data_IF_934215715188
#
_entry.id   IF_934215715188
#
_cell.length_a   1.000
_cell.length_b   1.000
_cell.length_c   1.000
_cell.angle_alpha   90.00
_cell.angle_beta   90.00
_cell.angle_gamma   90.00
#
_symmetry.space_group_name_H-M   'P 1'
#
loop_
_entity.id
_entity.type
_entity.pdbx_description
1 polymer ?
#
# COMPACT_ATOMS: atom_id res chain seq x y z
N UNK A 1 -1.44 9.96 41.97
CA UNK A 1 -0.03 9.62 40.87
C UNK A 1 -0.54 8.25 39.74
N UNK A 2 -1.21 6.95 40.62
CA UNK A 2 -1.53 5.93 40.00
C UNK A 2 -2.85 6.27 38.48
N UNK A 3 -3.11 7.92 38.60
CA UNK A 3 -4.02 8.10 37.61
C UNK A 3 -3.18 8.50 36.53
N UNK A 4 -2.16 9.13 36.57
CA UNK A 4 -1.20 9.26 35.37
C UNK A 4 -0.78 8.22 34.64
N UNK A 5 -0.51 7.18 36.11
CA UNK A 5 -0.08 5.97 35.01
C UNK A 5 -0.88 4.58 34.58
N UNK A 6 -2.50 5.10 34.62
CA UNK A 6 -3.22 4.29 34.47
C UNK A 6 -3.86 5.07 32.76
N UNK A 7 -3.60 6.52 33.07
CA UNK A 7 -3.69 7.21 31.33
C UNK A 7 -2.85 7.11 30.86
N UNK A 8 -1.64 7.03 31.27
CA UNK A 8 -0.33 6.85 29.89
C UNK A 8 -0.85 5.15 29.74
N UNK A 9 -0.97 4.12 30.52
CA UNK A 9 -1.55 2.82 30.11
C UNK A 9 -2.67 2.76 29.28
N UNK A 10 -3.41 3.46 29.03
CA UNK A 10 -4.58 3.27 28.21
C UNK A 10 -3.93 3.99 26.87
N UNK A 11 -3.36 5.09 26.80
CA UNK A 11 -3.03 6.18 25.64
C UNK A 11 -1.96 4.58 25.06
N UNK A 12 -1.35 4.35 25.70
CA UNK A 12 0.03 3.74 25.10
C UNK A 12 -0.79 2.35 24.33
N UNK A 13 -2.08 1.60 25.35
CA UNK A 13 -2.60 0.65 24.78
C UNK A 13 -3.67 1.04 22.92
N UNK A 14 -4.13 2.25 23.70
CA UNK A 14 -4.60 2.71 22.06
C UNK A 14 -3.57 2.77 20.64
N UNK A 15 -2.67 3.36 20.80
CA UNK A 15 -1.55 3.60 19.89
C UNK A 15 -0.82 2.78 19.30
N UNK A 16 -0.18 1.63 20.76
CA UNK A 16 0.01 0.09 19.85
C UNK A 16 -0.56 -0.65 19.55
N UNK A 17 -2.05 -1.11 19.98
CA UNK A 17 -2.89 -2.11 19.67
C UNK A 17 -2.55 -2.26 17.68
N UNK A 18 -2.06 -4.00 18.00
CA UNK A 18 -2.12 -4.40 16.83
C UNK A 18 -3.61 -4.14 16.09
N UNK A 19 -3.97 -3.80 14.63
CA UNK A 19 -5.01 -3.58 14.25
C UNK A 19 -5.42 -4.62 13.40
N UNK A 20 -6.01 -5.27 14.33
CA UNK A 20 -6.13 -6.63 13.82
C UNK A 20 -7.70 -6.18 12.71
N UNK A 21 -6.75 -6.44 11.21
CA UNK A 21 -7.86 -6.44 10.26
C UNK A 21 -7.30 -5.81 9.06
N UNK A 22 -6.05 -6.57 8.89
CA UNK A 22 -5.49 -6.31 7.07
C UNK A 22 -6.76 -6.85 6.48
N UNK A 23 -7.25 -6.13 5.31
CA UNK A 23 -8.50 -6.46 4.57
C UNK A 23 -8.58 -7.21 3.61
N UNK A 24 -7.05 -7.64 3.97
CA UNK A 24 -6.45 -8.32 2.47
C UNK A 24 -7.30 -10.37 2.71
N UNK A 25 -7.54 -10.39 3.52
CA UNK A 25 -8.89 -11.85 2.56
C UNK A 25 -9.13 -11.54 1.53
N UNK A 26 -8.00 -12.22 0.61
CA UNK A 26 -8.83 -12.76 -0.67
C UNK A 26 -10.03 -13.58 -0.44
N UNK A 27 -11.72 -13.21 -0.46
CA UNK A 27 -12.49 -13.54 -0.98
C UNK A 27 -12.18 -15.09 -1.88
N UNK A 28 -12.64 -16.22 -1.39
CA UNK A 28 -12.29 -17.48 -2.31
C UNK A 28 -13.76 -16.89 -2.73
N UNK A 29 -13.33 -16.88 -4.30
CA UNK A 29 -14.64 -16.28 -5.25
C UNK A 29 -15.42 -17.56 -4.83
N UNK A 30 -17.01 -17.63 -3.93
CA UNK A 30 -17.81 -18.77 -3.82
C UNK A 30 -17.54 -18.95 -5.39
N UNK A 31 -17.68 -20.39 -5.84
CA UNK A 31 -18.03 -21.14 -6.66
C UNK A 31 -19.58 -21.11 -7.21
N UNK A 32 -19.40 -19.83 -8.06
CA UNK A 32 -21.14 -20.25 -8.76
C UNK A 32 -21.26 -21.17 -9.74
N UNK A 33 -21.65 -22.07 -9.22
CA UNK A 33 -22.06 -23.49 -10.34
C UNK A 33 -23.09 -23.17 -11.20
N UNK A 34 -22.73 -22.48 -11.99
CA UNK A 34 -23.24 -22.61 -13.92
C UNK A 34 -22.47 -22.93 -14.50
N UNK A 35 -22.67 -24.42 -14.32
CA UNK A 35 -22.48 -25.39 -15.75
C UNK A 35 -23.19 -24.79 -17.23
N UNK A 36 -22.70 -23.96 -17.79
CA UNK A 36 -23.42 -23.70 -19.07
C UNK A 36 -22.55 -24.81 -19.81
N UNK A 37 -22.95 -25.19 -20.56
CA UNK A 37 -22.77 -26.40 -22.11
C UNK A 37 -21.32 -25.57 -22.54
N UNK A 38 -20.05 -26.54 -22.35
CA UNK A 38 -19.03 -26.02 -23.08
C UNK A 38 -18.72 -26.06 -24.03
N UNK A 39 -18.52 -25.62 -24.99
CA UNK A 39 -18.11 -26.31 -26.56
C UNK A 39 -16.81 -26.61 -26.61
N UNK A 40 -16.59 -27.59 -27.23
CA UNK A 40 -15.40 -28.39 -27.23
C UNK A 40 -14.45 -27.53 -27.36
N UNK A 41 -13.31 -27.58 -27.17
CA UNK A 41 -12.15 -26.92 -27.22
C UNK A 41 -11.54 -28.01 -28.35
N UNK A 42 -11.16 -26.83 -29.26
CA UNK A 42 -10.32 -27.38 -30.59
C UNK A 42 -8.65 -27.90 -30.33
N UNK A 43 -8.46 -28.97 -30.85
CA UNK A 43 -6.92 -29.58 -30.45
C UNK A 43 -6.04 -28.70 -29.57
N UNK A 44 -5.58 -29.37 -28.70
CA UNK A 44 -4.69 -28.37 -27.55
C UNK A 44 -3.71 -28.38 -28.71
N UNK A 45 -3.40 -27.30 -28.94
CA UNK A 45 -1.74 -26.83 -29.14
C UNK A 45 -0.62 -26.99 -28.09
N UNK A 46 0.34 -27.22 -28.36
CA UNK A 46 1.33 -27.40 -27.32
C UNK A 46 1.61 -25.77 -26.83
N UNK A 47 1.41 -25.84 -25.27
CA UNK A 47 1.83 -24.66 -24.62
C UNK A 47 3.51 -24.62 -24.69
N UNK A 48 3.42 -23.16 -24.61
CA UNK A 48 4.84 -23.21 -24.57
C UNK A 48 5.37 -24.01 -23.63
N UNK A 49 6.79 -24.49 -23.14
CA UNK A 49 7.58 -25.19 -21.86
C UNK A 49 6.90 -23.97 -21.30
N UNK A 50 6.81 -24.59 -19.84
CA UNK A 50 7.10 -23.80 -18.61
C UNK A 50 7.84 -23.06 -17.98
N UNK A 51 8.50 -21.52 -18.18
CA UNK A 51 9.72 -21.30 -18.35
C UNK A 51 9.30 -20.86 -16.17
N UNK A 52 10.19 -20.95 -15.46
CA UNK A 52 10.61 -20.63 -14.01
C UNK A 52 10.36 -18.88 -14.33
N UNK A 53 9.59 -18.28 -13.45
CA UNK A 53 9.02 -16.56 -13.47
C UNK A 53 10.44 -16.03 -13.47
N UNK A 54 11.59 -16.41 -13.21
CA UNK A 54 12.68 -15.79 -13.21
C UNK A 54 13.73 -16.18 -14.13
N UNK A 55 13.20 -17.17 -15.18
CA UNK A 55 14.09 -17.43 -16.25
C UNK A 55 14.76 -17.15 -17.36
N UNK A 56 14.17 -15.68 -17.76
CA UNK A 56 13.91 -14.79 -18.56
C UNK A 56 15.76 -14.26 -18.52
N UNK A 57 16.64 -14.84 -19.66
CA UNK A 57 18.08 -15.00 -20.03
C UNK A 57 18.49 -13.78 -21.05
N UNK A 58 16.93 -13.04 -21.08
CA UNK A 58 16.63 -11.24 -22.14
C UNK A 58 16.46 -10.52 -21.33
N UNK A 59 17.40 -9.83 -21.27
CA UNK A 59 17.25 -8.20 -20.52
C UNK A 59 15.94 -7.77 -20.37
N UNK A 60 15.33 -7.21 -19.27
CA UNK A 60 14.27 -6.53 -19.43
C UNK A 60 14.43 -5.45 -20.02
N UNK A 61 13.55 -4.86 -20.77
CA UNK A 61 13.65 -3.46 -21.40
C UNK A 61 12.64 -2.62 -20.87
N UNK A 62 13.37 -1.92 -19.52
CA UNK A 62 12.70 -1.11 -18.93
C UNK A 62 11.63 -0.16 -19.71
N UNK A 63 12.32 0.76 -20.83
CA UNK A 63 11.71 1.14 -21.27
C UNK A 63 10.06 1.06 -21.94
N UNK A 64 9.95 -0.22 -21.75
CA UNK A 64 8.47 -1.35 -22.51
C UNK A 64 7.68 -0.98 -21.09
N UNK A 65 8.07 -1.16 -19.81
CA UNK A 65 7.52 -1.25 -18.68
C UNK A 65 7.03 -0.15 -18.18
N UNK A 66 5.78 0.21 -17.78
CA UNK A 66 5.59 1.39 -17.24
C UNK A 66 6.05 1.40 -15.64
N UNK A 67 7.24 2.54 -15.38
CA UNK A 67 7.52 3.04 -13.74
C UNK A 67 6.26 2.91 -12.97
N UNK A 68 5.47 2.00 -12.83
CA UNK A 68 4.30 1.79 -11.52
C UNK A 68 5.50 2.41 -10.25
N UNK A 69 5.25 3.29 -9.74
CA UNK A 69 5.71 3.02 -8.34
C UNK A 69 4.76 3.08 -7.04
N UNK A 70 4.06 2.13 -7.02
CA UNK A 70 2.85 1.83 -5.73
C UNK A 70 3.22 2.19 -4.43
N UNK A 71 4.72 1.85 -4.14
CA UNK A 71 5.43 2.20 -2.77
C UNK A 71 5.86 3.72 -2.69
N UNK A 72 5.97 4.43 -3.78
CA UNK A 72 5.91 5.88 -3.41
C UNK A 72 4.73 7.06 -3.34
N UNK A 73 4.08 6.11 -3.98
CA UNK A 73 2.40 6.85 -3.35
C UNK A 73 1.92 6.54 -2.58
N UNK A 74 2.33 5.35 -1.82
CA UNK A 74 1.99 4.84 -0.50
C UNK A 74 2.92 5.60 0.31
N UNK A 75 4.26 6.15 0.85
CA UNK A 75 4.99 6.91 1.17
C UNK A 75 4.73 8.00 1.12
N UNK A 76 4.35 8.97 -0.01
CA UNK A 76 3.75 10.41 0.36
C UNK A 76 2.21 10.27 1.20
N UNK A 77 1.79 9.53 0.99
CA UNK A 77 0.20 9.18 1.84
C UNK A 77 0.48 9.15 3.18
N UNK A 78 1.64 8.48 3.71
CA UNK A 78 1.56 8.24 4.91
C UNK A 78 2.69 9.34 5.38
N UNK A 79 3.33 10.00 4.54
CA UNK A 79 4.05 11.50 4.90
C UNK A 79 2.90 12.36 5.04
N UNK A 80 2.04 12.89 4.53
CA UNK A 80 0.48 13.52 4.38
C UNK A 80 -0.09 13.41 5.88
N UNK A 81 -0.05 12.28 6.23
CA UNK A 81 -0.94 11.86 7.78
C UNK A 81 0.01 12.24 8.55
N UNK A 82 1.23 11.89 8.71
CA UNK A 82 2.21 12.14 9.67
C UNK A 82 1.87 13.67 9.93
N UNK A 83 2.52 14.40 8.53
CA UNK A 83 2.41 15.68 8.85
C UNK A 83 1.45 16.44 9.69
N UNK A 84 -0.18 16.10 9.09
CA UNK A 84 -1.29 15.80 9.76
C UNK A 84 -1.28 16.21 11.23
N UNK A 85 -0.92 14.77 12.26
CA UNK A 85 -0.97 15.02 13.34
C UNK A 85 0.08 15.41 13.74
N UNK A 86 1.02 15.31 13.38
CA UNK A 86 2.26 16.69 13.80
C UNK A 86 1.93 18.00 14.00
N UNK A 87 0.96 18.43 12.95
CA UNK A 87 0.41 20.11 12.97
C UNK A 87 -0.83 20.07 14.25
N UNK A 88 -1.80 18.64 14.38
CA UNK A 88 -2.80 18.97 15.04
C UNK A 88 -2.64 18.27 16.21
N UNK A 89 -1.84 18.20 16.90
CA UNK A 89 -1.07 17.33 17.87
C UNK A 89 0.07 17.95 18.67
N UNK A 90 0.84 18.43 18.17
CA UNK A 90 1.67 19.50 18.14
C UNK A 90 2.59 20.49 17.78
N UNK A 91 1.10 21.11 16.98
CA UNK A 91 1.79 22.58 15.95
C UNK A 91 2.62 22.10 15.39
N UNK A 92 3.08 21.23 15.04
CA UNK A 92 4.59 21.34 14.05
C UNK A 92 4.04 21.36 12.55
N UNK A 93 3.86 22.21 11.54
CA UNK A 93 3.67 21.74 10.44
C UNK A 93 5.00 21.67 9.78
N UNK A 94 4.48 20.42 8.68
CA UNK A 94 5.24 19.72 7.76
C UNK A 94 5.57 19.99 6.54
N UNK A 95 4.55 21.16 6.23
CA UNK A 95 4.34 21.45 4.98
C UNK A 95 5.30 22.49 4.55
N UNK A 96 6.18 22.10 3.59
CA UNK A 96 7.42 23.21 3.05
C UNK A 96 6.42 24.23 2.57
N UNK A 97 5.35 24.20 1.76
CA UNK A 97 4.65 24.62 0.97
C UNK A 97 4.62 26.35 1.20
N UNK A 98 4.53 26.66 2.32
CA UNK A 98 3.83 27.25 3.58
C UNK A 98 5.17 28.34 3.82
N UNK A 99 6.14 27.52 4.68
CA UNK A 99 7.58 27.99 4.97
C UNK A 99 8.20 29.01 3.72
N UNK A 100 8.16 28.78 2.71
CA UNK A 100 9.51 28.99 1.28
C UNK A 100 8.45 30.64 1.12
N UNK A 101 7.46 31.22 1.75
CA UNK A 101 6.88 32.82 1.22
C UNK A 101 7.36 33.84 1.98
N UNK A 102 7.92 33.41 2.92
CA UNK A 102 8.42 34.17 3.91
C UNK A 102 9.59 34.74 3.93
N UNK A 103 10.79 34.31 3.60
CA UNK A 103 11.95 35.01 3.33
C UNK A 103 12.42 35.12 1.86
N UNK A 104 12.09 36.10 1.11
CA UNK A 104 12.60 37.00 -0.09
C UNK A 104 12.75 37.94 -0.01
N UNK A 105 13.01 39.03 0.93
CA UNK A 105 13.38 40.19 0.94
C UNK A 105 14.27 40.47 0.96
N UNK A 106 14.92 41.51 -0.38
CA UNK A 106 16.15 42.23 -0.85
C UNK A 106 17.53 41.64 -0.05
#
# INVERSE_FOLDING_TARGET
MHDLIRAFALWARLVFRPRAGGRHRARPAARAADRAAVPVPPRPVPLPAARSPYGLDVPLNGRESAMVRPYLVADEQRQRRLALVLAADFGIDLDPHLAGAGQVAW
#
